data_IF_971004430387
#
_entry.id   IF_971004430387
#
_cell.length_a   1.000
_cell.length_b   1.000
_cell.length_c   1.000
_cell.angle_alpha   90.00
_cell.angle_beta   90.00
_cell.angle_gamma   90.00
#
_symmetry.space_group_name_H-M   'P 1'
#
loop_
_entity.id
_entity.type
_entity.pdbx_description
1 polymer ?
#
# COMPACT_ATOMS: atom_id res chain seq x y z
N UNK A 1 6.95 -8.96 40.66
CA UNK A 1 6.57 -9.41 39.01
C UNK A 1 5.98 -8.44 38.28
N UNK A 2 6.87 -7.69 37.40
CA UNK A 2 6.54 -6.72 36.72
C UNK A 2 6.32 -7.14 34.91
N UNK A 3 5.18 -7.88 34.63
CA UNK A 3 5.60 -7.19 33.22
C UNK A 3 4.97 -6.56 32.59
N UNK A 4 5.57 -5.27 32.43
CA UNK A 4 5.53 -4.00 31.72
C UNK A 4 5.67 -4.88 30.78
N UNK A 5 4.01 -4.77 29.71
CA UNK A 5 3.96 -5.25 28.15
C UNK A 5 4.42 -3.95 27.72
N UNK A 6 5.05 -4.00 27.36
CA UNK A 6 6.15 -2.85 25.80
C UNK A 6 5.31 -3.16 25.01
N UNK A 7 3.81 -3.04 24.65
CA UNK A 7 3.28 -2.73 23.92
C UNK A 7 3.94 -1.64 23.52
N UNK A 8 5.25 -1.41 22.25
CA UNK A 8 5.62 -0.68 21.13
C UNK A 8 4.64 -0.12 20.19
N UNK A 9 4.51 1.06 19.73
CA UNK A 9 3.29 1.06 18.74
C UNK A 9 3.91 0.31 17.46
N UNK A 10 2.81 -0.40 17.24
CA UNK A 10 3.03 -1.18 15.95
C UNK A 10 3.47 0.05 14.53
N UNK A 11 4.61 -0.67 14.31
CA UNK A 11 6.38 0.07 13.83
C UNK A 11 5.42 0.48 12.20
N UNK A 12 4.47 1.17 12.10
CA UNK A 12 3.97 1.35 10.92
C UNK A 12 4.69 3.23 10.40
N UNK A 13 5.27 3.02 9.40
CA UNK A 13 5.97 3.81 8.68
C UNK A 13 5.38 4.41 7.36
N UNK A 14 4.78 5.72 7.64
CA UNK A 14 3.62 6.31 6.39
C UNK A 14 4.25 6.75 4.97
N UNK A 15 4.44 6.67 3.83
CA UNK A 15 4.83 7.59 3.19
C UNK A 15 4.88 9.36 3.51
N UNK A 16 6.02 9.84 3.35
CA UNK A 16 5.88 11.11 3.88
C UNK A 16 5.87 12.30 2.79
N UNK A 17 4.77 13.11 3.06
CA UNK A 17 4.00 14.25 2.13
C UNK A 17 5.55 15.07 2.44
N UNK A 18 5.95 15.60 1.31
CA UNK A 18 6.84 16.65 0.61
C UNK A 18 6.05 17.95 0.20
N UNK A 19 5.72 19.27 0.38
CA UNK A 19 5.74 20.47 -0.08
C UNK A 19 6.21 20.66 -1.37
N UNK A 20 5.77 20.76 -2.50
CA UNK A 20 6.33 20.92 -4.11
C UNK A 20 7.88 21.32 -3.65
N UNK A 21 8.60 21.32 -4.02
CA UNK A 21 10.19 21.72 -4.47
C UNK A 21 10.04 22.99 -4.97
N UNK A 22 10.62 23.95 -4.58
CA UNK A 22 10.45 25.40 -4.73
C UNK A 22 11.88 25.27 -5.92
N UNK A 23 12.82 24.53 -5.94
CA UNK A 23 13.81 24.61 -7.03
C UNK A 23 14.14 22.92 -7.57
N UNK A 24 14.01 22.43 -8.22
CA UNK A 24 13.75 21.06 -8.88
C UNK A 24 12.77 20.68 -10.02
N UNK A 25 13.45 20.37 -10.98
CA UNK A 25 12.70 19.62 -12.09
C UNK A 25 12.44 18.58 -12.11
N UNK A 26 10.35 18.09 -12.17
CA UNK A 26 10.07 16.73 -11.83
C UNK A 26 9.83 16.52 -13.27
N UNK A 27 10.45 15.58 -13.53
CA UNK A 27 10.14 14.85 -15.05
C UNK A 27 9.50 13.91 -14.84
N UNK A 28 7.95 13.94 -15.10
CA UNK A 28 7.03 13.27 -15.38
C UNK A 28 6.88 11.97 -16.50
N UNK A 29 6.70 11.08 -16.24
CA UNK A 29 7.34 9.60 -17.11
C UNK A 29 6.54 8.73 -17.57
N UNK A 30 5.41 8.99 -19.15
CA UNK A 30 4.48 8.45 -20.08
C UNK A 30 5.26 7.40 -21.00
N UNK A 31 5.34 6.18 -20.94
CA UNK A 31 5.62 5.02 -22.33
C UNK A 31 4.68 4.23 -21.67
N UNK A 32 4.44 3.69 -22.64
CA UNK A 32 2.98 2.86 -22.48
C UNK A 32 2.76 1.50 -22.49
N UNK A 33 3.04 0.90 -21.49
CA UNK A 33 3.52 -0.56 -21.28
C UNK A 33 2.22 -1.02 -21.20
N UNK A 34 2.05 -1.99 -22.04
CA UNK A 34 0.28 -3.13 -21.64
C UNK A 34 0.70 -4.09 -21.35
N UNK A 35 1.25 -4.70 -19.60
CA UNK A 35 0.97 -5.52 -19.52
C UNK A 35 -0.13 -6.66 -19.21
N UNK A 36 -0.16 -8.40 -19.38
CA UNK A 36 -1.46 -8.77 -19.50
C UNK A 36 -0.99 -9.48 -18.11
N UNK A 37 -1.20 -9.91 -17.43
CA UNK A 37 -0.94 -11.01 -15.87
C UNK A 37 -2.95 -11.07 -15.99
N UNK A 38 -2.94 -12.75 -16.40
CA UNK A 38 -4.01 -13.36 -16.25
C UNK A 38 -4.09 -14.52 -14.74
N UNK A 39 -4.75 -13.82 -13.64
CA UNK A 39 -5.01 -13.98 -12.15
C UNK A 39 -6.62 -14.80 -12.51
N UNK A 40 -6.11 -15.92 -11.28
CA UNK A 40 -7.97 -16.25 -11.03
C UNK A 40 -8.93 -16.37 -12.37
N UNK A 41 -8.56 -16.56 -13.15
CA UNK A 41 -9.28 -16.14 -14.64
C UNK A 41 -9.98 -14.82 -15.14
N UNK A 42 -9.43 -13.72 -14.20
CA UNK A 42 -9.51 -12.33 -14.61
C UNK A 42 -8.48 -11.95 -15.38
N UNK A 43 -8.63 -11.05 -16.03
CA UNK A 43 -7.40 -10.30 -17.17
C UNK A 43 -7.76 -8.65 -16.46
N UNK A 44 -6.83 -8.29 -15.90
CA UNK A 44 -6.27 -6.57 -15.30
C UNK A 44 -5.77 -6.09 -16.23
N UNK A 45 -5.71 -5.41 -16.72
CA UNK A 45 -5.14 -4.21 -17.91
C UNK A 45 -4.79 -3.61 -16.98
N UNK A 46 -3.42 -3.32 -17.24
CA UNK A 46 -2.76 -1.75 -16.26
C UNK A 46 -2.20 -1.16 -17.08
N UNK A 47 -2.11 -0.04 -17.38
CA UNK A 47 -1.40 1.43 -18.04
C UNK A 47 -0.74 1.31 -17.57
N UNK A 48 0.78 0.85 -17.84
CA UNK A 48 2.04 1.68 -17.41
C UNK A 48 2.18 3.14 -17.93
N UNK A 49 3.47 3.88 -17.44
CA UNK A 49 4.09 4.98 -17.91
C UNK A 49 5.52 5.73 -17.12
N UNK A 50 6.25 5.59 -18.32
CA UNK A 50 7.51 5.97 -17.75
C UNK A 50 8.80 6.64 -19.47
N UNK A 51 8.15 7.83 -20.01
CA UNK A 51 9.27 8.61 -20.84
C UNK A 51 9.46 9.35 -20.00
N UNK A 52 9.35 10.96 -20.88
CA UNK A 52 11.16 11.78 -20.49
C UNK A 52 10.73 13.07 -21.09
N UNK A 53 11.20 14.37 -20.43
CA UNK A 53 11.39 15.48 -20.92
C UNK A 53 12.88 16.08 -20.93
N UNK A 54 13.41 15.52 -22.14
CA UNK A 54 14.95 16.12 -22.09
C UNK A 54 15.01 17.53 -22.90
N UNK A 55 15.57 18.08 -21.75
CA UNK A 55 16.13 19.70 -21.91
C UNK A 55 17.76 19.58 -21.83
N UNK A 56 18.50 18.89 -22.52
CA UNK A 56 19.93 19.15 -23.11
C UNK A 56 20.37 19.91 -24.35
N UNK A 57 20.80 21.19 -24.04
CA UNK A 57 21.22 21.78 -25.13
C UNK A 57 22.37 21.09 -26.30
N UNK A 58 22.43 21.15 -27.42
CA UNK A 58 22.88 20.04 -28.41
C UNK A 58 24.35 20.24 -28.24
N UNK A 59 25.03 21.46 -27.85
CA UNK A 59 26.93 21.67 -27.81
C UNK A 59 27.15 20.56 -26.64
N UNK A 60 26.72 19.37 -26.05
CA UNK A 60 27.55 18.89 -25.04
C UNK A 60 28.75 18.07 -25.82
N UNK A 61 30.08 17.43 -24.53
CA UNK A 61 30.83 17.03 -24.72
C UNK A 61 30.41 15.22 -25.06
N UNK A 62 30.99 14.17 -25.90
CA UNK A 62 30.66 12.84 -26.19
C UNK A 62 30.25 12.06 -24.85
N UNK A 63 31.97 12.14 -23.71
CA UNK A 63 31.84 11.99 -22.57
C UNK A 63 30.79 12.41 -21.66
N UNK A 64 29.78 13.38 -21.50
CA UNK A 64 29.04 13.59 -20.88
C UNK A 64 27.30 13.05 -21.03
N UNK A 65 27.71 12.81 -22.33
CA UNK A 65 26.44 11.30 -23.00
C UNK A 65 26.93 10.09 -22.64
N UNK A 66 28.28 9.61 -22.44
CA UNK A 66 27.82 8.44 -21.40
C UNK A 66 27.89 8.53 -20.21
N UNK A 67 28.29 9.39 -19.54
CA UNK A 67 27.98 9.43 -18.50
C UNK A 67 26.22 9.53 -18.13
N UNK A 68 25.39 10.54 -18.87
CA UNK A 68 24.55 10.50 -18.53
C UNK A 68 23.69 9.14 -19.18
N UNK A 69 24.33 8.43 -20.05
CA UNK A 69 23.86 7.14 -20.30
C UNK A 69 23.84 6.17 -19.18
N UNK A 70 25.20 6.09 -18.64
CA UNK A 70 25.05 5.25 -17.20
C UNK A 70 24.07 5.91 -15.98
N UNK A 71 23.66 6.89 -15.88
CA UNK A 71 23.21 7.63 -14.96
C UNK A 71 21.63 7.25 -15.81
N UNK A 72 21.33 6.99 -16.71
CA UNK A 72 20.13 6.72 -17.54
C UNK A 72 19.98 5.14 -16.98
N UNK A 73 20.58 4.35 -16.86
CA UNK A 73 20.27 2.95 -16.97
C UNK A 73 20.32 2.70 -15.20
N UNK A 74 21.11 3.25 -14.58
CA UNK A 74 20.94 3.14 -13.05
C UNK A 74 19.55 3.73 -12.92
N UNK A 75 19.21 5.00 -13.15
CA UNK A 75 17.57 5.31 -12.81
C UNK A 75 16.71 4.05 -13.38
N UNK A 76 16.70 3.68 -14.35
CA UNK A 76 15.93 2.52 -15.06
C UNK A 76 15.55 1.42 -14.58
N UNK A 77 16.83 0.76 -13.65
CA UNK A 77 16.98 -0.29 -12.87
C UNK A 77 16.23 -0.08 -11.54
N UNK A 78 16.94 1.37 -11.01
CA UNK A 78 15.91 1.61 -9.31
C UNK A 78 14.51 1.78 -9.63
N UNK A 79 14.06 2.78 -11.04
CA UNK A 79 12.30 2.52 -10.76
C UNK A 79 11.76 1.48 -11.70
N UNK A 80 12.55 0.79 -12.31
CA UNK A 80 11.82 -0.64 -12.79
C UNK A 80 11.88 -1.91 -11.13
N UNK A 81 13.11 -1.63 -10.35
CA UNK A 81 12.91 -2.20 -9.17
C UNK A 81 11.92 -1.85 -7.56
N UNK A 82 11.26 -0.43 -8.04
CA UNK A 82 10.25 0.31 -7.34
C UNK A 82 8.48 -0.26 -7.78
N UNK A 83 8.50 -0.07 -9.40
CA UNK A 83 7.34 -0.41 -9.81
C UNK A 83 7.34 -1.87 -9.71
N UNK A 84 8.39 -2.74 -9.37
CA UNK A 84 7.90 -4.23 -8.80
C UNK A 84 7.26 -4.56 -7.37
N UNK A 85 7.71 -3.44 -6.73
CA UNK A 85 7.71 -3.12 -4.85
C UNK A 85 6.39 -2.68 -4.85
N UNK A 86 5.92 -1.44 -5.85
CA UNK A 86 4.78 -0.97 -6.08
C UNK A 86 3.41 -1.96 -5.98
N UNK A 87 3.61 -2.74 -7.41
CA UNK A 87 2.70 -3.94 -7.55
C UNK A 87 2.50 -5.06 -6.56
N UNK A 88 4.17 -5.50 -6.13
CA UNK A 88 3.62 -6.37 -5.24
C UNK A 88 2.89 -5.50 -3.98
N UNK A 89 2.94 -4.29 -3.30
CA UNK A 89 2.54 -3.85 -2.41
C UNK A 89 0.88 -4.02 -2.65
N UNK A 90 0.11 -3.96 -3.80
CA UNK A 90 -1.18 -3.86 -4.21
C UNK A 90 -1.42 -5.29 -4.22
N UNK A 91 -0.53 -5.96 -4.86
CA UNK A 91 -1.17 -7.68 -4.87
C UNK A 91 -1.27 -8.31 -3.37
N UNK A 92 -0.47 -7.73 -2.21
CA UNK A 92 -0.50 -8.83 -0.94
C UNK A 92 -1.50 -7.67 -0.59
N UNK A 93 -2.08 -6.63 -0.44
CA UNK A 93 -3.32 -5.72 0.01
C UNK A 93 -5.07 -6.30 -0.99
N UNK A 94 -4.69 -7.05 -1.74
CA UNK A 94 -5.96 -7.85 -2.44
C UNK A 94 -5.79 -8.70 -1.73
N UNK A 95 -4.95 -9.75 -1.36
CA UNK A 95 -5.15 -10.91 -0.94
C UNK A 95 -5.49 -10.50 0.60
N UNK A 96 -5.13 -9.84 1.13
CA UNK A 96 -5.70 -9.24 2.34
C UNK A 96 -6.96 -8.64 1.99
N UNK A 97 -7.52 -8.18 1.49
CA UNK A 97 -8.83 -7.81 1.23
C UNK A 97 -9.56 -8.75 1.20
N UNK A 98 -9.21 -9.58 0.15
CA UNK A 98 -10.12 -11.26 -0.04
C UNK A 98 -10.34 -12.06 0.59
N UNK A 99 -9.15 -12.31 1.51
CA UNK A 99 -9.26 -12.83 3.33
C UNK A 99 -10.18 -12.46 4.14
N UNK A 100 -10.04 -11.39 4.55
CA UNK A 100 -10.95 -10.53 5.24
C UNK A 100 -12.55 -10.67 4.54
N UNK A 101 -12.99 -10.21 2.95
CA UNK A 101 -14.10 -10.53 2.92
C UNK A 101 -14.53 -11.80 3.04
N UNK A 102 -13.48 -13.07 3.16
CA UNK A 102 -13.82 -14.78 3.35
C UNK A 102 -14.15 -14.82 4.59
N UNK A 103 -13.82 -13.87 5.63
CA UNK A 103 -13.50 -14.15 6.88
C UNK A 103 -14.99 -13.57 7.33
N UNK A 104 -15.67 -12.62 6.82
CA UNK A 104 -16.77 -11.62 7.05
C UNK A 104 -18.14 -12.83 6.39
N UNK A 105 -17.84 -13.22 5.63
CA UNK A 105 -18.97 -14.37 4.85
C UNK A 105 -19.26 -15.24 5.72
N UNK A 106 -17.82 -15.80 6.39
CA UNK A 106 -17.87 -16.66 7.46
C UNK A 106 -18.83 -16.73 8.77
N UNK A 107 -18.66 -15.11 9.11
CA UNK A 107 -18.84 -14.13 10.16
C UNK A 107 -20.05 -14.00 10.31
N UNK A 108 -21.06 -13.98 9.49
CA UNK A 108 -21.76 -13.48 8.91
C UNK A 108 -23.10 -14.91 8.49
N UNK A 109 -22.31 -16.02 8.27
CA UNK A 109 -23.50 -17.34 7.67
C UNK A 109 -24.45 -17.16 8.14
N UNK A 110 -24.62 -17.05 9.62
CA UNK A 110 -26.01 -17.57 9.90
C UNK A 110 -26.78 -16.49 10.22
N UNK A 111 -26.59 -15.35 9.66
CA UNK A 111 -27.53 -13.89 10.03
C UNK A 111 -27.82 -13.78 8.86
N UNK A 112 -29.10 -13.40 8.72
CA UNK A 112 -30.01 -12.93 7.64
C UNK A 112 -30.16 -11.69 7.41
N UNK A 113 -28.95 -10.76 8.35
CA UNK A 113 -29.84 -8.53 8.06
C UNK A 113 -28.30 -8.89 6.95
N UNK A 114 -27.64 -9.37 6.89
CA UNK A 114 -25.84 -9.31 6.23
C UNK A 114 -25.94 -10.63 5.26
N UNK A 115 -25.95 -10.16 3.77
CA UNK A 115 -26.51 -11.18 2.67
C UNK A 115 -24.24 -10.88 2.18
N UNK A 116 -24.13 -12.34 1.58
CA UNK A 116 -22.78 -12.44 1.23
C UNK A 116 -22.55 -11.24 0.02
N UNK A 117 -23.87 -11.36 -1.09
CA UNK A 117 -23.79 -10.62 -1.92
C UNK A 117 -23.78 -9.39 -1.66
N UNK A 118 -24.38 -8.34 -0.65
CA UNK A 118 -23.92 -6.85 0.37
C UNK A 118 -22.43 -7.49 0.41
N UNK A 119 -21.97 -7.97 1.03
CA UNK A 119 -20.26 -7.91 1.12
C UNK A 119 -19.68 -8.15 0.01
N UNK A 120 -19.89 -8.53 -0.95
CA UNK A 120 -18.92 -8.68 -2.55
C UNK A 120 -19.01 -7.65 -2.79
N UNK A 121 -20.10 -6.89 -2.84
CA UNK A 121 -20.30 -5.66 -3.31
C UNK A 121 -19.53 -4.70 -2.76
N UNK A 122 -18.65 -4.83 -1.56
CA UNK A 122 -18.21 -3.50 -0.86
C UNK A 122 -16.57 -3.43 -1.06
N UNK A 123 -16.25 -2.25 -0.81
CA UNK A 123 -14.49 -1.74 -0.98
C UNK A 123 -13.90 -2.28 -0.07
N UNK A 124 -12.77 -1.86 -0.12
CA UNK A 124 -12.11 -2.28 1.30
C UNK A 124 -12.09 -1.94 2.17
N UNK A 125 -12.14 -0.69 2.39
CA UNK A 125 -12.84 0.57 3.29
C UNK A 125 -13.80 0.13 4.19
N UNK A 126 -14.73 -0.07 3.30
CA UNK A 126 -16.36 -0.34 4.01
C UNK A 126 -16.03 -1.88 4.45
N UNK A 127 -15.23 -2.97 4.06
CA UNK A 127 -15.14 -4.32 4.67
C UNK A 127 -14.12 -4.09 5.74
N UNK A 128 -13.42 -3.17 6.07
CA UNK A 128 -12.30 -3.03 7.17
C UNK A 128 -13.52 -2.47 8.52
N UNK A 129 -14.10 -1.59 8.05
CA UNK A 129 -15.30 -0.89 8.69
C UNK A 129 -16.46 -1.69 9.59
N UNK A 130 -16.63 -2.92 8.74
CA UNK A 130 -17.29 -3.80 8.62
C UNK A 130 -16.64 -4.51 10.53
N UNK A 131 -15.23 -5.20 10.00
CA UNK A 131 -14.24 -6.00 10.75
C UNK A 131 -14.18 -4.87 12.10
N UNK A 132 -13.80 -3.10 11.66
CA UNK A 132 -13.56 -2.51 13.58
C UNK A 132 -14.82 -2.55 13.97
N UNK A 133 -16.01 -2.99 13.48
CA UNK A 133 -17.18 -2.74 14.76
C UNK A 133 -16.99 -4.39 15.23
N UNK A 134 -17.37 -5.10 14.61
CA UNK A 134 -16.90 -6.99 15.38
C UNK A 134 -15.93 -6.58 16.04
N UNK A 135 -15.11 -5.82 16.01
CA UNK A 135 -13.49 -6.07 17.11
C UNK A 135 -13.89 -5.34 18.24
N UNK A 136 -14.70 -4.43 18.32
CA UNK A 136 -15.03 -3.90 19.05
C UNK A 136 -15.97 -4.16 20.18
N UNK A 137 -17.30 -5.10 19.81
CA UNK A 137 -18.42 -5.42 20.24
C UNK A 137 -17.90 -6.69 20.72
N UNK A 138 -17.10 -8.17 20.05
CA UNK A 138 -16.97 -8.93 20.56
C UNK A 138 -15.99 -9.26 21.21
N UNK A 139 -16.31 -9.73 22.71
CA UNK A 139 -15.52 -10.74 23.59
C UNK A 139 -14.66 -11.53 22.85
N UNK A 140 -15.28 -12.42 22.11
CA UNK A 140 -14.89 -13.89 21.64
C UNK A 140 -13.24 -13.85 20.96
N UNK A 141 -12.70 -12.26 20.80
CA UNK A 141 -11.59 -11.84 20.11
C UNK A 141 -10.36 -10.85 21.46
N UNK A 142 -10.55 -11.53 22.39
CA UNK A 142 -10.00 -10.49 23.63
C UNK A 142 -8.63 -11.43 24.06
N UNK A 143 -8.25 -12.71 23.59
CA UNK A 143 -7.12 -13.80 23.75
C UNK A 143 -6.17 -13.40 22.71
N UNK A 144 -6.88 -12.77 21.42
CA UNK A 144 -6.00 -12.18 20.19
C UNK A 144 -4.66 -11.32 20.66
N UNK A 145 -3.25 -11.49 20.94
CA UNK A 145 -2.70 -10.43 21.43
C UNK A 145 -2.73 -8.75 21.08
N UNK A 146 -3.01 -8.29 19.18
CA UNK A 146 -3.73 -7.46 18.93
C UNK A 146 -5.60 -7.02 18.85
N UNK A 147 -5.83 -7.89 19.50
CA UNK A 147 -6.98 -7.26 19.50
C UNK A 147 -7.64 -7.09 21.53
N UNK A 148 -6.40 -7.63 22.53
CA UNK A 148 -7.00 -8.11 24.04
C UNK A 148 -7.11 -6.66 24.52
N UNK A 149 -7.34 -5.33 24.36
CA UNK A 149 -7.52 -4.43 25.09
C UNK A 149 -8.19 -3.29 24.12
N UNK A 150 -9.36 -2.55 24.76
CA UNK A 150 -9.84 -1.26 24.26
C UNK A 150 -8.88 -0.28 23.24
N UNK A 151 -7.63 -0.29 24.01
CA UNK A 151 -6.36 0.69 23.60
C UNK A 151 -5.78 0.29 21.77
N UNK A 152 -5.57 -1.37 22.34
CA UNK A 152 -4.82 -2.17 21.38
C UNK A 152 -6.04 -2.32 19.87
N UNK A 153 -6.96 -2.25 20.37
CA UNK A 153 -8.31 -2.72 19.31
C UNK A 153 -8.05 -0.99 18.56
N UNK A 154 -8.11 -0.11 19.16
CA UNK A 154 -7.80 1.15 18.51
C UNK A 154 -6.41 1.54 17.82
N UNK A 155 -5.69 1.26 18.29
CA UNK A 155 -4.55 1.04 17.36
C UNK A 155 -4.38 0.02 16.23
N UNK A 156 -4.98 -0.83 16.00
CA UNK A 156 -5.13 -2.42 15.14
C UNK A 156 -5.95 -1.37 13.95
N UNK A 157 -7.15 -0.86 14.35
CA UNK A 157 -7.96 -0.36 13.54
C UNK A 157 -7.80 0.87 12.42
N UNK A 158 -6.62 1.69 13.36
CA UNK A 158 -5.96 2.64 12.73
C UNK A 158 -5.39 2.27 11.96
N UNK A 159 -4.39 1.24 12.23
CA UNK A 159 -3.29 0.70 11.48
C UNK A 159 -4.09 0.27 10.16
N UNK A 160 -4.70 -0.67 9.87
CA UNK A 160 -5.53 -1.20 9.07
C UNK A 160 -6.09 -0.41 7.90
N UNK A 161 -6.99 0.97 8.62
CA UNK A 161 -7.14 2.04 8.03
C UNK A 161 -5.68 2.64 7.05
N UNK A 162 -5.21 3.11 8.03
CA UNK A 162 -3.45 3.76 6.99
C UNK A 162 -3.21 3.01 6.12
N UNK A 163 -3.08 1.49 6.26
CA UNK A 163 -2.80 0.20 5.49
C UNK A 163 -3.80 0.36 3.88
N UNK A 164 -4.74 0.90 4.28
CA UNK A 164 -5.58 1.03 2.77
C UNK A 164 -5.41 2.18 2.22
N UNK A 165 -5.27 3.26 2.59
CA UNK A 165 -5.10 4.64 2.48
C UNK A 165 -3.57 4.24 1.93
N UNK A 166 -2.04 3.80 2.07
CA UNK A 166 -1.41 3.79 1.32
C UNK A 166 -0.93 3.16 0.29
N UNK A 167 -1.90 1.78 0.78
CA UNK A 167 -2.58 1.21 -0.71
C UNK A 167 -3.06 1.56 -1.77
N UNK A 168 -3.97 2.73 -1.46
CA UNK A 168 -4.59 3.58 -2.36
C UNK A 168 -3.74 4.40 -2.82
N UNK A 169 -2.48 5.04 -2.21
CA UNK A 169 -1.43 5.66 -3.12
C UNK A 169 -0.84 4.70 -4.01
N UNK A 170 -0.60 3.43 -3.60
CA UNK A 170 0.34 3.04 -4.27
C UNK A 170 -0.67 2.05 -5.64
N UNK A 171 -1.66 2.30 -5.68
CA UNK A 171 -2.40 1.99 -6.71
C UNK A 171 -2.74 3.24 -7.37
N UNK A 172 -3.00 3.99 -7.23
CA UNK A 172 -3.63 5.21 -8.21
C UNK A 172 -2.95 6.60 -8.15
N UNK A 173 -1.88 6.47 -7.43
CA UNK A 173 -0.30 7.49 -7.59
C UNK A 173 0.99 7.59 -8.90
N UNK A 174 1.01 8.05 -9.23
CA UNK A 174 1.86 8.17 -10.46
C UNK A 174 3.49 8.52 -9.71
N UNK A 175 4.07 7.51 -10.33
CA UNK A 175 5.52 7.43 -10.26
C UNK A 175 6.01 8.72 -10.85
N UNK A 176 6.59 9.72 -10.09
CA UNK A 176 8.02 9.97 -10.38
C UNK A 176 9.14 9.95 -9.92
N UNK A 177 10.55 10.67 -10.61
CA UNK A 177 11.77 10.92 -9.78
C UNK A 177 12.33 12.10 -9.73
N UNK A 178 13.11 12.66 -8.94
CA UNK A 178 13.76 13.75 -8.21
C UNK A 178 15.13 13.67 -9.46
N UNK A 179 15.05 14.30 -10.17
CA UNK A 179 16.76 14.48 -11.23
C UNK A 179 17.74 14.81 -10.45
N UNK A 180 17.68 15.65 -9.32
CA UNK A 180 18.64 16.15 -8.42
C UNK A 180 19.10 15.00 -7.13
N UNK A 181 18.54 14.62 -6.90
CA UNK A 181 18.41 13.51 -5.51
C UNK A 181 18.13 12.27 -6.27
N UNK A 182 17.77 12.24 -7.25
CA UNK A 182 17.21 10.57 -7.78
C UNK A 182 16.70 9.63 -6.96
N UNK A 183 15.91 10.62 -6.03
CA UNK A 183 14.85 9.60 -4.96
C UNK A 183 14.11 9.35 -5.68
N UNK A 184 13.08 8.64 -5.93
CA UNK A 184 11.54 7.82 -5.99
C UNK A 184 10.53 8.54 -5.10
N UNK A 185 9.56 8.93 -5.93
CA UNK A 185 8.42 9.29 -5.12
C UNK A 185 6.91 9.02 -6.20
N UNK A 186 6.20 9.48 -5.28
CA UNK A 186 4.34 9.18 -5.86
C UNK A 186 4.18 10.71 -5.55
N UNK A 187 3.44 10.61 -6.64
CA UNK A 187 2.04 11.96 -7.23
C UNK A 187 0.95 11.50 -6.80
N UNK A 188 0.30 11.54 -5.82
CA UNK A 188 -1.12 11.33 -5.78
C UNK A 188 -2.43 12.75 -5.56
N UNK A 189 -3.29 12.50 -5.57
CA UNK A 189 -4.46 13.67 -5.26
C UNK A 189 -5.11 13.03 -3.35
N UNK A 190 -4.68 13.82 -3.00
CA UNK A 190 -5.12 13.82 -1.27
C UNK A 190 -6.27 14.84 -1.58
N UNK A 191 -7.32 14.49 -1.51
CA UNK A 191 -8.66 15.20 -1.93
C UNK A 191 -8.87 15.76 -2.90
N UNK A 192 -8.24 17.49 -3.59
CA UNK A 192 -8.64 18.31 -4.56
C UNK A 192 -7.21 18.48 -4.45
N UNK A 193 -6.21 18.24 -3.76
CA UNK A 193 -4.63 18.77 -3.91
C UNK A 193 -3.48 17.52 -4.30
N UNK A 194 -2.93 18.14 -5.59
CA UNK A 194 -1.25 17.06 -5.42
C UNK A 194 -0.86 16.97 -4.62
N UNK A 195 -0.03 16.05 -3.90
CA UNK A 195 0.32 15.62 -2.89
C UNK A 195 1.77 14.65 -3.49
N UNK A 196 3.49 15.11 -3.35
CA UNK A 196 4.41 13.91 -3.64
C UNK A 196 4.41 13.55 -2.18
N UNK A 197 4.69 12.29 -2.04
CA UNK A 197 5.42 11.24 -0.95
C UNK A 197 6.54 10.89 -1.21
N UNK A 198 7.40 10.66 -0.58
CA UNK A 198 8.94 9.52 -1.15
C UNK A 198 8.52 8.78 -0.60
N UNK A 199 9.22 7.71 -1.18
CA UNK A 199 9.18 5.92 -0.54
C UNK A 199 9.70 5.37 -0.25
N UNK A 200 10.48 5.21 0.80
CA UNK A 200 11.69 4.77 1.03
C UNK A 200 11.71 3.47 1.44
N UNK A 201 13.02 2.80 1.02
CA UNK A 201 12.52 0.94 1.45
C UNK A 201 12.22 0.65 2.70
N UNK A 202 12.25 1.44 3.72
CA UNK A 202 11.76 1.36 5.26
C UNK A 202 10.32 1.47 4.78
N UNK A 203 10.18 2.34 4.18
CA UNK A 203 8.47 2.54 4.27
C UNK A 203 7.90 1.28 3.84
N UNK A 204 7.92 0.72 2.59
CA UNK A 204 7.76 -0.78 1.80
C UNK A 204 8.17 -1.66 2.61
N UNK A 205 9.45 -1.91 3.78
CA UNK A 205 9.21 -2.54 4.65
C UNK A 205 8.41 -2.89 5.84
N UNK A 206 7.97 -1.32 6.18
CA UNK A 206 6.62 -1.28 7.32
C UNK A 206 5.31 -1.87 6.90
N UNK A 207 5.16 -1.63 5.41
CA UNK A 207 4.00 -2.02 4.81
C UNK A 207 3.89 -3.41 4.72
N UNK A 208 5.02 -4.21 4.61
CA UNK A 208 4.84 -5.74 4.00
C UNK A 208 4.70 -6.32 5.69
N UNK A 209 5.49 -5.77 6.09
CA UNK A 209 5.42 -5.76 8.12
C UNK A 209 4.20 -6.23 8.59
N UNK A 210 3.35 -4.44 8.12
CA UNK A 210 2.24 -4.05 8.61
C UNK A 210 1.03 -5.10 8.01
N UNK A 211 0.91 -5.66 6.56
CA UNK A 211 0.09 -6.72 5.97
C UNK A 211 0.43 -8.43 6.87
N UNK A 212 1.48 -8.65 7.60
CA UNK A 212 1.93 -9.94 7.82
C UNK A 212 1.12 -9.46 9.11
N UNK A 213 1.18 -8.53 10.30
CA UNK A 213 0.48 -8.43 11.40
C UNK A 213 -1.29 -8.38 11.00
N UNK A 214 -1.40 -8.29 10.08
CA UNK A 214 -3.02 -7.92 9.51
C UNK A 214 -3.27 -9.40 9.23
N UNK A 215 -3.12 -10.17 8.75
CA UNK A 215 -3.29 -11.00 7.24
C UNK A 215 -3.16 -12.12 8.59
N UNK A 216 -1.82 -12.35 9.86
CA UNK A 216 -2.18 -13.20 10.84
C UNK A 216 -3.36 -12.79 11.66
N UNK A 217 -3.30 -11.93 12.15
CA UNK A 217 -4.69 -11.52 12.92
C UNK A 217 -5.99 -11.83 12.83
N UNK A 218 -5.95 -11.94 11.03
CA UNK A 218 -7.05 -12.56 10.05
C UNK A 218 -7.07 -14.05 10.66
N UNK A 219 -5.95 -14.93 10.77
CA UNK A 219 -6.24 -16.14 10.76
C UNK A 219 -6.28 -16.59 12.34
N UNK A 220 -5.81 -16.30 13.12
CA UNK A 220 -6.57 -16.09 14.52
C UNK A 220 -7.69 -16.05 14.77
N UNK A 221 -8.28 -15.02 14.35
CA UNK A 221 -9.76 -14.25 14.14
C UNK A 221 -10.60 -15.56 13.41
N UNK A 222 -10.01 -15.94 12.21
CA UNK A 222 -10.99 -17.46 12.28
C UNK A 222 -11.14 -18.80 12.59
N UNK A 223 -9.83 -18.70 13.02
CA UNK A 223 -9.81 -19.92 13.86
C UNK A 223 -10.16 -19.60 15.12
N UNK A 224 -10.94 -19.05 15.85
CA UNK A 224 -11.85 -18.86 16.73
C UNK A 224 -13.31 -19.01 16.27
N UNK A 225 -13.93 -18.48 15.01
CA UNK A 225 -15.08 -18.57 14.32
C UNK A 225 -15.36 -20.17 14.00
N UNK A 226 -14.21 -20.62 13.60
CA UNK A 226 -14.05 -22.10 12.83
C UNK A 226 -14.20 -22.99 13.77
N UNK A 227 -14.35 -22.97 15.30
CA UNK A 227 -14.48 -24.08 16.50
C UNK A 227 -16.27 -23.70 17.01
#
# INVERSE_FOLDING_TARGET
>A
MDNTNNFERLPYKRPVIVTKPSSGLIIKVMNTVWLKEVISGVTIPYEMSCFREINTPIDKPIQSYIAEQKLVDEHNVKQASFIMLKLHCVRVAELLKQKLLSFLIFYYRDDSTITKEYLIGLDFMNLRNILSKIVKSSASFSDIPTLGSKHIIKLFTKTFHNFIEDRNIYTHGTLVTNIDTHDVAIEYLLGNQEVTCIVSNDILQSFFFTYKILDDTLDEMQSIVQK
#
